data_IF_120845207390
#
_entry.id   IF_120845207390
#
_cell.length_a   1.000
_cell.length_b   1.000
_cell.length_c   1.000
_cell.angle_alpha   90.00
_cell.angle_beta   90.00
_cell.angle_gamma   90.00
#
_symmetry.space_group_name_H-M   'P 1'
#
loop_
_entity.id
_entity.type
_entity.pdbx_description
1 polymer ?
#
# COMPACT_ATOMS: atom_id res chain seq x y z
N UNK A 1 44.40 -10.20 11.84
CA UNK A 1 43.18 -9.12 12.11
C UNK A 1 43.13 -9.10 13.85
N UNK A 2 43.35 -8.29 14.21
CA UNK A 2 42.76 -7.88 16.16
C UNK A 2 41.54 -7.42 16.09
N UNK A 3 40.82 -8.72 16.82
CA UNK A 3 39.85 -7.90 17.66
C UNK A 3 39.36 -6.97 18.50
N UNK A 4 40.27 -6.40 18.72
CA UNK A 4 40.14 -4.68 18.61
C UNK A 4 39.67 -4.28 17.67
N UNK A 5 40.07 -4.32 16.54
CA UNK A 5 39.55 -3.50 15.15
C UNK A 5 39.03 -3.92 15.01
N UNK A 6 37.89 -5.14 14.98
CA UNK A 6 36.66 -5.52 14.60
C UNK A 6 35.63 -4.73 15.54
N UNK A 7 35.81 -4.72 16.92
CA UNK A 7 35.31 -3.82 18.12
C UNK A 7 35.03 -2.65 17.72
N UNK A 8 36.27 -1.81 17.06
CA UNK A 8 35.73 -0.72 16.84
C UNK A 8 35.20 -0.27 15.42
N UNK A 9 35.46 -0.90 14.01
CA UNK A 9 35.05 -0.64 13.02
C UNK A 9 33.26 -1.40 13.43
N UNK A 10 32.90 -2.00 14.25
CA UNK A 10 31.46 -2.27 14.62
C UNK A 10 30.70 -0.92 15.17
N UNK A 11 31.15 -0.58 15.90
CA UNK A 11 30.62 0.76 16.37
C UNK A 11 30.92 1.90 15.96
N UNK A 12 31.73 2.32 14.60
CA UNK A 12 32.09 3.32 14.14
C UNK A 12 30.51 2.96 12.73
N UNK A 13 30.58 1.81 12.15
CA UNK A 13 29.30 1.61 11.20
C UNK A 13 27.91 1.84 11.91
N UNK A 14 27.43 1.46 13.43
CA UNK A 14 26.44 1.65 14.07
C UNK A 14 26.21 3.00 14.35
N UNK A 15 27.19 3.67 14.49
CA UNK A 15 27.21 5.15 14.68
C UNK A 15 26.68 6.27 13.04
N UNK A 16 27.30 5.33 12.25
CA UNK A 16 27.13 5.66 10.37
C UNK A 16 25.67 5.39 9.97
N UNK A 17 25.31 4.50 10.37
CA UNK A 17 24.04 4.03 10.11
C UNK A 17 22.95 4.64 10.68
N UNK A 18 23.05 4.66 11.97
CA UNK A 18 22.31 5.96 13.18
C UNK A 18 22.19 7.06 12.42
N UNK A 19 23.42 7.62 12.02
CA UNK A 19 23.36 9.07 11.42
C UNK A 19 22.44 8.64 9.87
N UNK A 20 22.34 8.48 9.55
CA UNK A 20 21.70 8.17 7.69
C UNK A 20 20.77 7.73 8.23
N UNK A 21 20.19 6.56 9.24
CA UNK A 21 18.58 6.90 9.29
C UNK A 21 18.26 7.94 9.84
N UNK A 22 18.94 8.68 11.00
CA UNK A 22 17.39 10.07 11.30
C UNK A 22 17.82 11.41 10.54
N UNK A 23 19.20 11.32 9.35
CA UNK A 23 19.48 12.48 8.69
C UNK A 23 18.91 12.75 7.35
N UNK A 24 18.84 10.92 6.43
CA UNK A 24 18.56 10.80 5.50
C UNK A 24 17.09 10.16 5.39
N UNK A 25 17.19 8.82 6.26
CA UNK A 25 15.63 8.00 5.85
C UNK A 25 14.68 8.46 6.49
N UNK A 26 14.43 9.10 7.44
CA UNK A 26 13.51 10.16 8.26
C UNK A 26 12.75 10.96 7.38
N UNK A 27 13.91 11.81 7.30
CA UNK A 27 13.25 13.21 6.19
C UNK A 27 12.65 12.42 4.71
N UNK A 28 13.46 11.28 4.16
CA UNK A 28 13.27 11.34 2.83
C UNK A 28 11.44 10.70 2.96
N UNK A 29 11.24 9.70 4.03
CA UNK A 29 10.24 9.01 4.14
C UNK A 29 9.00 10.44 4.76
N UNK A 30 9.50 11.37 5.69
CA UNK A 30 8.64 12.39 5.64
C UNK A 30 8.44 13.24 4.29
N UNK A 31 9.36 13.41 3.33
CA UNK A 31 8.51 13.90 2.12
C UNK A 31 8.20 13.41 0.95
N UNK A 32 8.32 12.11 1.00
CA UNK A 32 7.32 10.87 0.26
C UNK A 32 5.65 10.83 0.95
N UNK A 33 6.27 11.02 2.22
CA UNK A 33 4.77 10.83 3.31
C UNK A 33 3.99 12.10 2.93
N UNK A 34 4.73 13.59 3.00
CA UNK A 34 3.77 14.98 2.43
C UNK A 34 3.66 14.80 0.96
N UNK A 35 4.45 14.27 -0.18
CA UNK A 35 3.74 14.02 -1.44
C UNK A 35 2.24 12.99 -1.60
N UNK A 36 2.57 11.81 -0.63
CA UNK A 36 1.43 11.23 -1.24
C UNK A 36 -0.18 11.51 0.01
N UNK A 37 0.52 12.52 0.93
CA UNK A 37 -0.91 12.48 1.58
C UNK A 37 -1.40 14.19 1.09
N UNK A 38 -0.57 14.91 0.55
CA UNK A 38 -0.88 16.24 -0.57
C UNK A 38 -1.42 15.79 -1.87
N UNK A 39 -1.34 14.62 -2.59
CA UNK A 39 -1.69 13.88 -3.33
C UNK A 39 -2.87 13.38 -3.61
N UNK A 40 -3.72 12.77 -2.04
CA UNK A 40 -4.36 12.05 -2.01
C UNK A 40 -5.73 12.84 -2.45
N UNK A 41 -6.08 13.01 -3.79
CA UNK A 41 -6.65 13.34 -4.23
C UNK A 41 -8.07 12.04 -4.67
N UNK A 42 -9.84 12.17 -4.31
CA UNK A 42 -10.36 10.85 -4.38
C UNK A 42 -10.26 11.13 -5.98
N UNK A 43 -9.98 10.22 -6.90
CA UNK A 43 -9.78 10.06 -8.36
C UNK A 43 -11.51 9.21 -8.55
N UNK A 44 -12.12 10.02 -9.49
CA UNK A 44 -13.63 10.10 -9.97
C UNK A 44 -13.58 8.73 -10.49
N UNK A 45 -15.00 7.99 -9.60
CA UNK A 45 -14.85 6.82 -10.24
C UNK A 45 -14.87 6.15 -12.05
N UNK A 46 -13.89 5.57 -12.87
CA UNK A 46 -14.55 4.89 -14.33
C UNK A 46 -16.13 4.61 -13.97
N UNK A 47 -16.22 4.33 -15.47
CA UNK A 47 -17.51 4.14 -16.03
C UNK A 47 -17.63 2.59 -15.63
N UNK A 48 -18.43 2.16 -15.27
CA UNK A 48 -18.69 -0.20 -15.63
C UNK A 48 -18.74 0.09 -16.95
N UNK A 49 -17.86 -1.10 -17.17
CA UNK A 49 -17.50 -1.87 -18.34
C UNK A 49 -17.62 -3.23 -17.91
N UNK A 50 -18.40 -3.88 -18.19
CA UNK A 50 -18.34 -5.46 -18.22
C UNK A 50 -17.51 -6.53 -18.98
N UNK A 51 -15.97 -6.08 -18.39
CA UNK A 51 -15.02 -6.98 -19.33
C UNK A 51 -15.10 -8.48 -18.82
N UNK A 52 -14.81 -9.35 -19.72
CA UNK A 52 -15.21 -11.16 -19.23
C UNK A 52 -13.91 -11.21 -18.47
N UNK A 53 -12.85 -10.51 -18.48
CA UNK A 53 -11.66 -10.66 -17.73
C UNK A 53 -12.01 -9.82 -16.06
N UNK A 54 -12.31 -9.70 -15.82
CA UNK A 54 -12.85 -8.41 -14.42
C UNK A 54 -14.04 -9.28 -14.01
N UNK A 55 -13.76 -9.25 -12.28
CA UNK A 55 -15.02 -9.77 -11.57
C UNK A 55 -15.60 -11.04 -11.57
N UNK A 56 -14.47 -11.84 -12.55
CA UNK A 56 -14.79 -13.27 -12.29
C UNK A 56 -15.19 -14.06 -11.21
N UNK A 57 -16.34 -14.88 -10.92
CA UNK A 57 -17.05 -15.65 -9.91
C UNK A 57 -16.96 -16.91 -10.63
N UNK A 58 -16.33 -17.69 -10.65
CA UNK A 58 -15.90 -18.82 -10.67
C UNK A 58 -16.61 -20.00 -9.79
N UNK A 59 -16.86 -19.43 -8.08
CA UNK A 59 -16.94 -20.22 -6.77
C UNK A 59 -17.43 -18.87 -6.30
N UNK A 60 -18.77 -18.80 -5.41
CA UNK A 60 -18.68 -18.15 -4.34
C UNK A 60 -17.65 -17.87 -3.37
N UNK A 61 -16.85 -16.63 -2.73
CA UNK A 61 -16.65 -16.62 -1.54
C UNK A 61 -17.18 -17.11 -0.10
N UNK A 62 -16.25 -17.81 0.52
CA UNK A 62 -16.41 -18.04 1.81
C UNK A 62 -16.79 -17.63 2.74
N UNK A 63 -17.32 -16.04 3.10
CA UNK A 63 -17.64 -15.07 3.21
C UNK A 63 -18.96 -14.32 2.67
N UNK A 64 -19.90 -13.15 3.76
CA UNK A 64 -20.86 -12.86 3.67
C UNK A 64 -21.72 -13.53 2.64
N UNK A 65 -22.29 -12.62 1.52
CA UNK A 65 -23.39 -13.21 -0.04
C UNK A 65 -22.39 -14.19 -0.69
N UNK A 66 -21.42 -14.39 -0.87
CA UNK A 66 -20.26 -14.44 -1.84
C UNK A 66 -19.82 -14.02 -2.83
N UNK A 67 -20.37 -12.46 -3.36
CA UNK A 67 -20.23 -12.31 -4.51
C UNK A 67 -19.12 -10.74 -4.16
N UNK A 68 -19.05 -9.98 -2.82
CA UNK A 68 -18.21 -8.86 -2.13
C UNK A 68 -16.75 -10.09 -1.89
N UNK A 69 -15.95 -9.12 -2.41
CA UNK A 69 -14.45 -9.16 -2.02
C UNK A 69 -14.26 -9.11 -0.81
N UNK A 70 -12.92 -9.75 0.42
CA UNK A 70 -12.77 -9.75 1.39
C UNK A 70 -12.63 -8.03 1.64
N UNK A 71 -11.99 -6.97 0.95
CA UNK A 71 -11.95 -5.50 1.23
C UNK A 71 -12.65 -5.03 0.27
N UNK A 72 -14.05 -5.42 -0.18
CA UNK A 72 -15.18 -4.64 -0.85
C UNK A 72 -15.40 -3.14 -0.42
N UNK A 73 -15.58 -2.29 -1.65
CA UNK A 73 -15.68 -0.50 -1.30
C UNK A 73 -16.50 -0.21 -2.15
N UNK A 74 -18.01 -0.32 -2.14
CA UNK A 74 -18.95 0.21 -2.96
C UNK A 74 -18.69 1.40 -3.79
N UNK A 75 -17.73 2.28 -3.01
CA UNK A 75 -17.57 3.32 -3.76
C UNK A 75 -16.97 3.27 -5.12
N UNK A 76 -15.64 2.19 -5.46
CA UNK A 76 -14.99 1.71 -5.76
C UNK A 76 -14.55 0.64 -6.94
N UNK A 77 -16.00 -0.59 -6.07
CA UNK A 77 -15.20 -2.02 -6.49
C UNK A 77 -16.63 -2.38 -7.42
N UNK A 78 -16.87 -2.29 -8.10
CA UNK A 78 -18.15 -2.57 -9.23
C UNK A 78 -18.27 -4.21 -8.69
N UNK A 79 -19.17 -4.91 -8.60
CA UNK A 79 -19.59 -6.30 -9.21
C UNK A 79 -19.91 -6.82 -10.15
N UNK A 80 -20.18 -8.35 -10.36
CA UNK A 80 -20.12 -8.36 -11.82
C UNK A 80 -21.60 -7.74 -12.65
N UNK A 81 -22.50 -6.90 -11.91
CA UNK A 81 -23.64 -6.63 -12.92
C UNK A 81 -23.46 -4.66 -12.73
N UNK A 82 -22.73 -4.46 -11.89
CA UNK A 82 -22.49 -3.16 -12.19
C UNK A 82 -21.75 -2.46 -10.42
N UNK A 83 -21.81 -1.17 -10.53
CA UNK A 83 -21.25 -0.32 -8.94
C UNK A 83 -22.68 -0.62 -8.83
N UNK A 84 -22.48 -0.74 -7.35
CA UNK A 84 -23.69 -0.36 -5.96
C UNK A 84 -24.07 1.02 -5.89
N UNK A 85 -24.83 1.21 -6.49
CA UNK A 85 -25.65 2.67 -5.96
C UNK A 85 -25.15 3.18 -4.91
N UNK A 86 -24.49 4.46 -5.06
CA UNK A 86 -24.29 5.72 -3.83
C UNK A 86 -25.85 6.27 -3.45
N UNK A 87 -26.35 5.77 -2.40
CA UNK A 87 -27.42 6.08 -1.71
C UNK A 87 -26.83 7.31 -1.05
#
# INVERSE_FOLDING_TARGET
>A
MKVRDIRVEMTTGVALWKRLSFLVALPAVGLCMANAYLSHHHHERPEFVAYEHLRLRTKKFPWGDGNHSLFHNSHVNALPDGYEEDH
#
